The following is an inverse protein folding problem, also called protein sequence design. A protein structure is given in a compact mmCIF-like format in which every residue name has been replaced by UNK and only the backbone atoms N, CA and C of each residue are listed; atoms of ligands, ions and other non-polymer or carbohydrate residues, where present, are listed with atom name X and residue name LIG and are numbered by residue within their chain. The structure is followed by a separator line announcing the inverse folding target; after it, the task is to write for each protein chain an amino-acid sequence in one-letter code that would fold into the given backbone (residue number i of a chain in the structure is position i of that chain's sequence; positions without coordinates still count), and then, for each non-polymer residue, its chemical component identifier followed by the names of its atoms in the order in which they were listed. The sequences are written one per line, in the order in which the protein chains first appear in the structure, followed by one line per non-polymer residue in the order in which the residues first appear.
data_IF_648041881132
#
_entry.id   IF_648041881132
#
_cell.length_a   1.000
_cell.length_b   1.000
_cell.length_c   1.000
_cell.angle_alpha   90.00
_cell.angle_beta   90.00
_cell.angle_gamma   90.00
#
_symmetry.space_group_name_H-M   'P 1'
#
loop_
_entity.id
_entity.type
_entity.pdbx_description
1 polymer ?
#
# COMPACT_ATOMS: atom_id res chain seq x y z
N UNK A 1 -11.26 22.29 1.48
CA UNK A 1 -12.55 21.94 2.10
C UNK A 1 -13.50 20.93 0.86
N UNK A 2 -13.56 22.20 -0.47
CA UNK A 2 -13.97 21.35 -1.72
C UNK A 2 -13.75 19.97 -1.90
N UNK A 3 -12.20 19.85 -1.98
CA UNK A 3 -12.04 18.64 -2.66
C UNK A 3 -12.05 17.33 -2.16
N UNK A 4 -12.42 17.37 -0.85
CA UNK A 4 -13.01 16.40 0.22
C UNK A 4 -14.23 15.94 -0.01
N UNK A 5 -15.22 16.94 0.06
CA UNK A 5 -16.67 16.79 -0.60
C UNK A 5 -16.60 16.27 -1.75
N UNK A 6 -16.11 16.96 -2.95
CA UNK A 6 -15.83 16.14 -4.58
C UNK A 6 -15.20 14.62 -4.39
N UNK A 7 -14.18 14.53 -3.25
CA UNK A 7 -13.79 12.89 -3.62
C UNK A 7 -15.00 12.13 -2.98
N UNK A 8 -15.64 12.27 -1.95
CA UNK A 8 -16.77 11.88 -1.23
C UNK A 8 -17.84 11.46 -1.85
N UNK A 9 -18.29 12.69 -2.94
CA UNK A 9 -19.58 13.04 -3.82
C UNK A 9 -19.41 11.74 -5.14
N UNK A 10 -18.05 11.98 -5.26
CA UNK A 10 -17.21 10.69 -6.44
C UNK A 10 -17.40 9.65 -5.68
N UNK A 11 -17.34 9.07 -4.96
CA UNK A 11 -17.38 7.85 -3.67
C UNK A 11 -18.07 7.24 -3.65
N UNK A 12 -19.38 6.73 -4.38
CA UNK A 12 -19.74 5.64 -4.52
C UNK A 12 -19.45 4.30 -4.50
N UNK A 13 -18.75 3.89 -3.14
CA UNK A 13 -18.14 2.78 -3.39
C UNK A 13 -19.13 1.34 -3.92
N UNK A 14 -18.85 0.35 -4.87
CA UNK A 14 -18.99 0.02 -5.78
C UNK A 14 -19.56 -1.52 -4.68
N UNK A 15 -20.45 -2.37 -4.32
CA UNK A 15 -20.69 -3.52 -3.71
C UNK A 15 -19.75 -4.04 -4.19
N UNK A 16 -19.10 -4.97 -2.73
CA UNK A 16 -17.97 -5.61 -3.09
C UNK A 16 -18.37 -7.00 -3.60
N UNK A 17 -17.54 -7.82 -5.37
CA UNK A 17 -17.60 -8.95 -5.54
C UNK A 17 -17.02 -9.87 -5.10
N UNK A 18 -17.98 -11.24 -4.80
CA UNK A 18 -17.02 -12.33 -4.29
C UNK A 18 -16.13 -12.64 -5.54
N UNK A 19 -14.68 -13.13 -4.84
CA UNK A 19 -13.59 -13.84 -5.76
C UNK A 19 -13.84 -15.03 -6.18
N UNK A 20 -12.96 -15.86 -7.09
CA UNK A 20 -13.29 -16.83 -7.36
C UNK A 20 -11.82 -17.46 -7.21
N UNK A 21 -11.88 -18.96 -6.83
CA UNK A 21 -10.33 -19.43 -6.41
C UNK A 21 -10.08 -20.03 -7.87
N UNK A 22 -8.70 -19.91 -8.28
CA UNK A 22 -8.50 -20.82 -9.67
C UNK A 22 -7.20 -21.36 -9.47
N UNK A 23 -6.73 -22.69 -10.13
CA UNK A 23 -5.43 -22.48 -10.05
C UNK A 23 -4.54 -21.51 -10.33
N UNK A 24 -2.96 -21.73 -9.92
CA UNK A 24 -2.09 -21.05 -10.43
C UNK A 24 -1.89 -21.24 -11.74
N UNK A 25 -1.53 -20.37 -13.11
CA UNK A 25 -1.75 -20.24 -14.26
C UNK A 25 0.02 -20.65 -14.81
N UNK A 26 0.61 -21.01 -15.70
CA UNK A 26 1.82 -21.39 -15.91
C UNK A 26 2.53 -19.90 -15.95
N UNK A 27 1.73 -18.77 -16.40
CA UNK A 27 2.00 -17.57 -16.85
C UNK A 27 2.41 -16.58 -15.31
N UNK A 28 1.87 -17.10 -14.52
CA UNK A 28 1.86 -16.09 -13.30
C UNK A 28 2.71 -16.98 -12.24
N UNK A 29 3.11 -18.49 -12.62
CA UNK A 29 4.43 -19.00 -11.90
C UNK A 29 6.06 -18.13 -12.81
N UNK A 30 5.48 -18.27 -14.02
CA UNK A 30 6.96 -17.72 -14.59
C UNK A 30 7.21 -16.02 -14.30
N UNK A 31 6.21 -15.32 -13.59
CA UNK A 31 6.80 -13.74 -13.01
C UNK A 31 6.93 -14.25 -11.86
N UNK A 32 5.88 -15.06 -11.04
CA UNK A 32 6.79 -15.07 -10.04
C UNK A 32 8.00 -15.57 -9.58
N UNK A 33 8.39 -16.61 -10.73
CA UNK A 33 9.98 -17.33 -10.79
C UNK A 33 10.63 -16.03 -10.68
N UNK A 34 10.59 -14.95 -11.73
CA UNK A 34 11.20 -14.14 -12.50
C UNK A 34 11.62 -12.95 -11.58
N UNK A 35 10.76 -12.25 -11.03
CA UNK A 35 10.29 -11.12 -9.75
C UNK A 35 10.79 -11.56 -8.32
N UNK A 36 10.56 -13.21 -8.29
CA UNK A 36 11.41 -13.58 -6.79
C UNK A 36 12.92 -14.11 -6.72
N UNK A 37 13.07 -14.28 -7.73
CA UNK A 37 14.86 -14.95 -7.88
C UNK A 37 15.51 -13.56 -8.45
N UNK A 38 15.35 -12.74 -9.77
CA UNK A 38 16.14 -11.39 -9.20
C UNK A 38 16.56 -10.65 -8.10
N UNK A 39 17.81 -10.49 -7.84
CA UNK A 39 17.98 -9.34 -6.95
C UNK A 39 16.99 -7.94 -6.80
N UNK A 40 16.86 -7.15 -5.83
CA UNK A 40 15.87 -6.40 -6.16
C UNK A 40 16.92 -5.45 -4.78
N UNK A 41 17.19 -4.05 -5.33
CA UNK A 41 17.03 -2.71 -4.26
C UNK A 41 16.18 -2.49 -3.96
N UNK A 42 15.02 -2.98 -4.00
CA UNK A 42 13.82 -2.67 -3.58
C UNK A 42 13.21 -3.70 -1.95
N UNK A 43 13.68 -5.14 -2.47
CA UNK A 43 13.48 -5.99 -1.12
C UNK A 43 14.65 -6.26 -0.40
N UNK A 44 14.91 -5.47 0.15
CA UNK A 44 16.73 -5.75 0.97
C UNK A 44 15.94 -6.61 2.49
N UNK A 45 14.92 -6.85 2.70
CA UNK A 45 14.69 -7.93 3.73
C UNK A 45 14.60 -9.50 2.82
N UNK A 46 14.19 -8.80 2.06
CA UNK A 46 14.66 -10.51 1.05
C UNK A 46 13.29 -11.43 0.67
N UNK A 47 12.47 -10.77 1.24
CA UNK A 47 10.56 -10.86 1.33
C UNK A 47 10.63 -12.28 0.27
N UNK A 48 10.98 -11.95 -0.95
CA UNK A 48 10.66 -12.55 -1.96
C UNK A 48 11.14 -13.59 -2.46
N UNK A 49 12.62 -13.88 -2.20
CA UNK A 49 13.45 -14.57 -1.59
C UNK A 49 13.04 -16.05 -1.64
N UNK A 50 12.86 -15.20 0.00
CA UNK A 50 12.14 -16.27 1.42
C UNK A 50 10.61 -17.29 1.12
N UNK A 51 10.08 -16.64 0.73
CA UNK A 51 8.50 -17.23 0.44
C UNK A 51 8.90 -17.74 -0.64
N UNK A 52 9.46 -17.79 -1.89
CA UNK A 52 9.40 -18.22 -2.78
C UNK A 52 10.32 -19.93 -2.76
N UNK A 53 11.13 -19.63 -1.62
CA UNK A 53 11.74 -20.59 -1.59
C UNK A 53 10.95 -21.43 -0.49
N UNK A 54 10.52 -21.07 0.30
CA UNK A 54 9.89 -21.85 0.90
C UNK A 54 8.16 -22.66 0.13
N UNK A 55 7.45 -22.22 -0.97
CA UNK A 55 7.01 -22.53 -1.87
C UNK A 55 8.01 -23.25 -2.71
N UNK A 56 8.99 -23.64 -3.27
CA UNK A 56 9.59 -24.56 -4.32
C UNK A 56 9.79 -25.51 -3.54
N UNK A 57 9.74 -25.07 -1.89
CA UNK A 57 10.38 -26.31 -1.09
C UNK A 57 9.02 -27.42 -0.60
N UNK A 58 7.86 -26.63 -1.30
CA UNK A 58 6.53 -27.23 -0.37
C UNK A 58 6.10 -27.09 0.59
N UNK A 59 6.60 -25.99 1.59
CA UNK A 59 6.36 -25.69 2.51
C UNK A 59 4.96 -24.75 2.66
N UNK A 60 4.66 -23.80 1.47
CA UNK A 60 3.71 -22.74 1.88
C UNK A 60 2.87 -23.39 -0.09
N UNK A 61 1.75 -23.16 0.10
CA UNK A 61 0.97 -23.29 -1.31
C UNK A 61 0.02 -21.55 -1.65
N UNK A 62 0.25 -21.66 -3.21
CA UNK A 62 -0.24 -20.61 -3.39
C UNK A 62 -1.65 -20.00 -2.95
N UNK A 63 -2.09 -19.06 -2.90
CA UNK A 63 -3.53 -18.86 -2.85
C UNK A 63 -3.90 -18.21 -4.24
N UNK A 64 -4.72 -18.40 -5.04
CA UNK A 64 -5.03 -17.93 -6.61
C UNK A 64 -6.47 -17.41 -6.17
N UNK A 65 -6.67 -15.93 -6.90
CA UNK A 65 -8.18 -15.66 -6.64
C UNK A 65 -8.06 -14.84 -7.49
N UNK A 66 -9.69 -14.82 -8.59
CA UNK A 66 -9.59 -13.96 -9.50
C UNK A 66 -10.77 -13.55 -9.23
N UNK A 67 -11.01 -11.92 -9.70
CA UNK A 67 -12.24 -11.23 -9.59
C UNK A 67 -13.12 -11.70 -10.70
N UNK A 68 -14.27 -11.42 -10.25
CA UNK A 68 -15.07 -12.30 -11.21
C UNK A 68 -15.43 -11.10 -12.34
N UNK A 69 -15.40 -10.27 -12.44
CA UNK A 69 -15.66 -9.17 -13.35
C UNK A 69 -14.35 -9.31 -14.32
N UNK A 70 -12.96 -10.16 -14.30
CA UNK A 70 -12.00 -10.01 -15.11
C UNK A 70 -11.43 -8.67 -14.87
N UNK A 71 -11.37 -8.49 -13.53
CA UNK A 71 -10.33 -6.90 -13.35
C UNK A 71 -9.25 -7.19 -12.81
N UNK A 72 -8.66 -8.33 -12.38
CA UNK A 72 -7.75 -8.90 -11.93
C UNK A 72 -7.65 -10.30 -11.02
N UNK A 73 -6.18 -10.81 -11.04
CA UNK A 73 -5.87 -12.28 -10.21
C UNK A 73 -4.66 -11.54 -9.47
N UNK A 74 -5.54 -12.17 -7.74
CA UNK A 74 -4.32 -12.14 -6.84
C UNK A 74 -3.69 -13.52 -6.78
N UNK A 75 -2.49 -13.38 -6.72
CA UNK A 75 -1.68 -14.87 -6.33
C UNK A 75 -0.39 -14.52 -5.22
N UNK A 76 -0.93 -15.11 -4.23
CA UNK A 76 -0.49 -14.64 -2.63
C UNK A 76 0.29 -15.88 -2.01
N UNK A 77 1.71 -15.62 -1.62
CA UNK A 77 2.37 -16.39 -0.99
C UNK A 77 2.19 -16.02 0.42
N UNK A 78 1.84 -17.01 1.38
CA UNK A 78 1.58 -17.24 2.59
C UNK A 78 2.47 -17.54 3.78
N UNK A 79 3.33 -16.75 4.41
CA UNK A 79 4.17 -17.83 5.56
C UNK A 79 3.17 -18.13 6.52
N UNK A 80 2.16 -18.01 6.99
CA UNK A 80 0.89 -18.44 7.55
C UNK A 80 -0.32 -18.36 6.63
N UNK A 81 -0.70 -20.16 6.59
CA UNK A 81 -2.00 -20.26 5.70
C UNK A 81 -3.10 -19.14 6.67
N UNK A 82 -3.06 -18.92 7.76
CA UNK A 82 -4.26 -18.25 8.44
C UNK A 82 -4.37 -16.60 7.51
N UNK A 83 -3.03 -16.20 7.22
CA UNK A 83 -3.21 -14.90 6.80
C UNK A 83 -3.90 -14.72 5.87
N UNK A 84 -4.70 -15.76 5.22
CA UNK A 84 -5.40 -15.89 4.22
C UNK A 84 -6.67 -14.39 4.45
N UNK A 85 -7.27 -14.94 5.76
CA UNK A 85 -8.23 -14.11 6.53
C UNK A 85 -7.80 -12.71 6.66
N UNK A 86 -6.60 -12.57 6.71
CA UNK A 86 -6.09 -10.69 6.70
C UNK A 86 -6.16 -9.83 5.48
N UNK A 87 -6.06 -10.71 4.58
CA UNK A 87 -6.80 -10.31 3.22
C UNK A 87 -8.13 -9.77 3.25
N UNK A 88 -8.20 -7.88 3.11
CA UNK A 88 -9.39 -7.80 2.99
C UNK A 88 -9.74 -8.05 1.46
N UNK A 89 -10.44 -8.72 1.27
CA UNK A 89 -10.79 -9.39 -0.27
C UNK A 89 -11.95 -8.03 -0.50
N UNK A 90 -12.88 -8.31 0.32
CA UNK A 90 -14.03 -7.08 -0.20
C UNK A 90 -13.34 -5.87 -0.55
N UNK A 91 -12.61 -5.25 0.47
CA UNK A 91 -12.14 -4.22 -0.37
C UNK A 91 -10.96 -4.04 -1.68
N UNK A 92 -10.04 -4.93 -1.66
CA UNK A 92 -9.38 -5.18 -2.53
C UNK A 92 -10.56 -5.42 -4.12
N UNK A 93 -11.71 -6.34 -4.00
CA UNK A 93 -12.08 -6.29 -4.96
C UNK A 93 -13.06 -4.76 -4.97
N UNK A 94 -13.20 -3.77 -4.29
CA UNK A 94 -13.57 -2.00 -4.42
C UNK A 94 -12.77 -1.69 -5.10
N UNK A 95 -11.11 -1.52 -4.46
CA UNK A 95 -10.12 -1.24 -5.24
C UNK A 95 -9.74 -1.03 -6.66
N UNK A 96 -9.97 -2.56 -7.08
CA UNK A 96 -10.09 -3.28 -8.64
C UNK A 96 -11.12 -2.80 -9.27
N UNK A 97 -12.46 -2.72 -8.85
CA UNK A 97 -13.20 -1.19 -9.76
C UNK A 97 -13.18 -0.38 -9.88
N UNK A 98 -12.43 0.43 -8.68
CA UNK A 98 -12.16 2.16 -8.86
C UNK A 98 -10.98 1.96 -9.92
N UNK A 99 -9.76 1.19 -9.61
CA UNK A 99 -8.96 1.81 -10.73
C UNK A 99 -8.99 0.30 -12.30
N UNK A 100 -10.17 0.06 -12.85
CA UNK A 100 -10.52 -0.51 -13.78
C UNK A 100 -9.88 -0.08 -14.93
N UNK A 101 -8.89 -0.15 -15.40
CA UNK A 101 -8.18 -0.13 -16.59
C UNK A 101 -9.06 0.43 -18.21
N UNK A 102 -8.79 1.45 -19.00
CA UNK A 102 -9.53 1.70 -20.00
C UNK A 102 -9.49 1.18 -21.01
N UNK A 103 -8.33 -0.05 -21.17
CA UNK A 103 -8.05 -1.11 -22.37
C UNK A 103 -9.01 -2.53 -21.74
N UNK A 104 -9.42 -2.42 -20.44
CA UNK A 104 -9.92 -3.74 -20.13
C UNK A 104 -8.81 -4.89 -19.63
N UNK A 105 -7.44 -4.50 -20.14
CA UNK A 105 -6.62 -5.47 -19.10
C UNK A 105 -6.71 -5.82 -17.86
N UNK A 106 -6.75 -7.14 -17.42
CA UNK A 106 -6.88 -7.70 -16.00
C UNK A 106 -5.71 -7.54 -15.20
N UNK A 107 -5.94 -6.77 -14.16
CA UNK A 107 -4.68 -6.99 -13.67
C UNK A 107 -3.88 -8.23 -12.95
N UNK A 108 -2.42 -8.29 -12.64
CA UNK A 108 -2.00 -9.24 -12.02
C UNK A 108 -0.82 -8.98 -10.98
N UNK A 109 -1.45 -9.65 -9.50
CA UNK A 109 -0.92 -8.86 -8.44
C UNK A 109 -0.54 -9.81 -7.95
N UNK A 110 0.79 -9.66 -7.25
CA UNK A 110 1.33 -10.89 -6.65
C UNK A 110 1.58 -10.60 -5.01
N UNK A 111 1.16 -10.77 -4.11
CA UNK A 111 1.26 -11.13 -3.04
C UNK A 111 2.58 -12.01 -1.89
N UNK A 112 3.47 -11.65 -1.40
CA UNK A 112 4.45 -12.23 -0.89
C UNK A 112 3.98 -11.36 0.88
N UNK A 113 3.20 -12.07 1.67
CA UNK A 113 2.60 -11.51 2.55
C UNK A 113 4.03 -11.39 3.80
N UNK A 114 4.96 -11.16 3.59
CA UNK A 114 5.88 -11.55 4.77
C UNK A 114 5.75 -10.47 5.79
N UNK A 115 5.86 -11.39 7.26
CA UNK A 115 5.34 -10.33 8.55
C UNK A 115 6.23 -9.50 8.52
N UNK A 116 7.09 -8.91 8.36
CA UNK A 116 7.95 -8.21 8.75
C UNK A 116 7.39 -6.52 8.82
N UNK A 117 7.62 -5.87 10.35
CA UNK A 117 6.84 -4.86 10.57
C UNK A 117 8.15 -3.71 10.04
N UNK A 118 7.64 -2.37 9.57
CA UNK A 118 8.05 -1.06 9.36
C UNK A 118 8.44 -0.46 10.92
N UNK A 119 10.31 -0.61 10.92
CA UNK A 119 10.81 0.08 11.98
C UNK A 119 11.11 1.21 12.28
N UNK A 120 11.69 2.49 12.75
CA UNK A 120 12.57 2.77 12.28
C UNK A 120 14.10 2.54 12.48
N UNK A 121 15.24 2.40 12.02
CA UNK A 121 16.53 2.06 12.35
C UNK A 121 17.17 2.32 13.31
N UNK A 122 18.21 2.71 14.18
CA UNK A 122 18.82 2.94 15.28
C UNK A 122 19.06 4.61 15.24
N UNK A 123 19.50 5.38 16.13
CA UNK A 123 19.56 6.55 16.52
C UNK A 123 20.97 7.32 15.22
N UNK A 124 20.65 7.93 14.33
CA UNK A 124 21.54 8.34 13.35
C UNK A 124 21.87 7.73 12.35
N UNK A 125 21.47 6.24 12.18
CA UNK A 125 21.06 5.35 10.77
C UNK A 125 20.07 5.75 10.12
N UNK A 126 20.53 5.82 8.23
CA UNK A 126 19.50 6.14 7.69
C UNK A 126 18.12 5.45 7.52
N UNK A 127 16.92 5.99 7.11
CA UNK A 127 15.95 5.31 6.60
C UNK A 127 16.12 4.71 5.10
N UNK A 128 16.17 3.50 4.61
CA UNK A 128 16.43 3.03 3.56
C UNK A 128 14.88 1.83 2.66
N UNK A 129 15.30 1.59 1.62
CA UNK A 129 14.22 0.75 1.54
C UNK A 129 13.89 -0.56 2.14
N UNK A 130 14.60 -0.82 2.83
CA UNK A 130 14.23 -2.05 3.63
C UNK A 130 13.45 -1.40 4.71
N UNK A 131 13.47 -0.23 5.64
CA UNK A 131 12.43 0.20 6.15
C UNK A 131 11.14 0.65 6.04
N UNK A 132 10.91 1.05 4.71
CA UNK A 132 9.78 1.80 4.03
C UNK A 132 8.74 1.45 2.85
N UNK A 133 9.82 0.69 1.99
CA UNK A 133 9.16 -0.16 0.93
C UNK A 133 8.50 -1.33 1.06
N UNK A 134 7.13 -1.44 0.50
CA UNK A 134 6.51 -2.64 0.63
C UNK A 134 6.02 -3.18 -0.82
N UNK A 135 6.12 -2.77 -1.82
CA UNK A 135 5.86 -2.66 -3.04
C UNK A 135 6.06 -2.71 -4.71
N UNK A 136 6.49 -3.14 -5.28
CA UNK A 136 6.68 -1.97 -6.85
C UNK A 136 5.54 -2.60 -8.53
N UNK A 137 5.60 -1.65 -9.41
CA UNK A 137 5.27 -2.32 -10.52
C UNK A 137 5.84 -1.77 -11.28
N UNK A 138 5.55 -1.90 -13.07
CA UNK A 138 6.14 -1.05 -13.69
C UNK A 138 4.94 -0.43 -13.75
N UNK A 139 5.52 1.03 -14.50
CA UNK A 139 4.68 2.00 -15.27
C UNK A 139 3.63 1.75 -16.23
N UNK A 140 2.47 1.85 -16.04
CA UNK A 140 1.33 1.77 -17.16
C UNK A 140 1.33 0.22 -17.50
N UNK A 141 1.54 -0.71 -16.32
CA UNK A 141 1.82 -2.30 -16.42
C UNK A 141 0.87 -3.00 -15.52
N UNK A 142 -0.03 -3.31 -16.16
CA UNK A 142 -1.08 -4.35 -15.69
C UNK A 142 -0.63 -5.92 -15.19
N UNK A 143 0.83 -6.32 -15.40
CA UNK A 143 0.93 -7.65 -16.06
C UNK A 143 1.62 -7.89 -14.22
N UNK A 144 2.52 -6.90 -13.65
CA UNK A 144 3.10 -6.99 -12.50
C UNK A 144 3.18 -6.37 -11.46
N UNK A 145 1.64 -6.11 -10.10
CA UNK A 145 1.59 -5.06 -9.57
C UNK A 145 2.25 -6.00 -8.57
N UNK A 146 3.26 -6.14 -7.47
CA UNK A 146 3.81 -6.50 -6.57
C UNK A 146 4.17 -6.23 -5.35
N UNK A 147 3.65 -7.23 -4.21
CA UNK A 147 3.48 -6.68 -3.16
C UNK A 147 4.06 -7.64 -2.26
N UNK A 148 5.44 -7.02 -1.54
CA UNK A 148 6.28 -7.84 -1.04
C UNK A 148 5.90 -7.77 1.03
N UNK A 149 5.02 -7.11 1.44
CA UNK A 149 4.95 -7.11 3.07
C UNK A 149 3.56 -6.77 3.42
N UNK A 150 3.47 -7.71 4.53
CA UNK A 150 2.08 -7.94 4.88
C UNK A 150 1.43 -6.78 5.64
N UNK A 151 2.41 -5.82 6.18
CA UNK A 151 2.24 -4.53 6.96
C UNK A 151 1.81 -3.52 5.94
N UNK A 152 -0.09 -2.70 6.00
CA UNK A 152 -0.18 -2.13 5.07
C UNK A 152 -0.10 -2.25 3.64
N UNK A 153 -0.47 -3.89 3.15
CA UNK A 153 -0.37 -3.87 2.03
C UNK A 153 -1.49 -3.38 1.27
N UNK A 154 -2.74 -3.26 1.75
CA UNK A 154 -3.70 -2.73 0.88
C UNK A 154 -3.20 -1.17 0.50
N UNK A 155 -2.69 -0.36 1.20
CA UNK A 155 -1.92 0.98 1.38
C UNK A 155 -1.17 1.12 -0.14
N UNK A 156 -0.37 0.20 -0.35
CA UNK A 156 0.84 -0.37 -0.87
C UNK A 156 -0.01 -1.06 -2.20
N UNK A 157 -1.25 -1.51 -2.44
CA UNK A 157 -1.57 -2.02 -3.41
C UNK A 157 -2.33 -0.61 -4.44
N UNK A 158 -2.93 -0.07 -3.05
CA UNK A 158 -3.59 1.82 -4.33
C UNK A 158 -2.62 2.50 -4.82
N UNK A 159 -1.13 2.24 -4.01
CA UNK A 159 -0.13 3.09 -4.39
C UNK A 159 0.37 2.25 -5.84
N UNK A 160 0.57 0.95 -5.80
CA UNK A 160 0.98 0.76 -7.15
C UNK A 160 0.18 -0.05 -8.04
N UNK A 161 -1.29 0.47 -7.81
CA UNK A 161 -2.14 0.97 -9.02
C UNK A 161 -2.43 2.42 -9.66
N UNK A 162 -1.70 3.21 -8.73
CA UNK A 162 -1.91 4.42 -9.30
C UNK A 162 -0.59 3.97 -10.74
N UNK A 163 0.26 3.58 -10.04
CA UNK A 163 1.73 3.39 -11.01
C UNK A 163 1.16 2.26 -12.69
N UNK A 164 0.12 1.22 -12.31
CA UNK A 164 0.31 0.31 -13.40
C UNK A 164 -0.98 1.28 -13.93
N UNK A 165 -2.09 1.85 -13.34
CA UNK A 165 -2.85 2.61 -14.46
C UNK A 165 -2.51 3.42 -15.21
N UNK A 166 -1.46 3.90 -15.19
CA UNK A 166 -1.00 5.25 -15.98
C UNK A 166 -1.31 6.15 -15.20
N UNK A 167 -2.35 6.61 -13.78
CA UNK A 167 -2.49 7.46 -12.85
C UNK A 167 -1.67 8.37 -12.55
N UNK A 168 -0.23 8.52 -13.08
CA UNK A 168 0.59 9.13 -12.25
C UNK A 168 1.00 10.57 -13.13
N UNK A 169 1.30 11.45 -12.68
CA UNK A 169 1.34 13.17 -13.53
C UNK A 169 2.65 12.75 -13.84
N UNK A 170 3.04 12.36 -15.17
CA UNK A 170 4.37 12.32 -15.99
C UNK A 170 5.30 13.93 -16.00
N UNK A 171 4.39 14.72 -16.18
CA UNK A 171 5.03 16.42 -15.79
C UNK A 171 6.11 16.24 -14.79
N UNK A 172 5.87 15.58 -14.25
CA UNK A 172 6.46 15.69 -12.52
C UNK A 172 7.91 14.98 -12.59
N UNK A 173 8.73 15.73 -11.92
CA UNK A 173 10.60 14.77 -11.95
C UNK A 173 10.00 13.89 -10.86
N UNK A 174 10.85 12.31 -10.86
CA UNK A 174 10.31 10.92 -10.62
C UNK A 174 9.88 11.29 -8.88
N UNK A 175 10.73 12.15 -8.11
CA UNK A 175 10.86 12.30 -6.70
C UNK A 175 9.33 13.40 -6.10
N UNK A 176 9.18 13.96 -6.68
CA UNK A 176 7.36 14.83 -7.13
C UNK A 176 6.78 13.19 -7.40
N UNK A 177 6.72 13.01 -8.75
CA UNK A 177 5.54 12.07 -8.78
C UNK A 177 5.13 11.13 -7.75
N UNK A 178 6.56 10.11 -7.27
CA UNK A 178 6.19 9.39 -6.22
C UNK A 178 6.00 9.68 -5.15
N UNK A 179 5.82 10.82 -4.70
CA UNK A 179 5.41 11.60 -3.33
C UNK A 179 4.19 11.88 -3.58
N UNK A 180 3.37 12.53 -4.68
CA UNK A 180 2.12 12.74 -5.18
C UNK A 180 1.68 11.52 -5.37
N UNK A 181 2.12 10.58 -5.96
CA UNK A 181 1.61 9.11 -6.06
C UNK A 181 1.05 8.45 -4.41
N UNK A 182 2.09 8.68 -3.68
CA UNK A 182 2.22 8.23 -2.16
C UNK A 182 1.26 9.40 -1.49
N UNK A 183 0.94 10.33 -1.91
CA UNK A 183 -0.04 11.67 -1.29
C UNK A 183 -1.46 10.74 -1.23
N UNK A 184 -1.58 10.47 -2.80
CA UNK A 184 -2.88 9.62 -3.02
C UNK A 184 -3.30 8.61 -2.64
N UNK A 185 -2.43 7.70 -2.67
CA UNK A 185 -2.55 6.55 -1.75
C UNK A 185 -3.33 6.50 -0.62
N UNK A 186 -2.49 7.21 0.71
CA UNK A 186 -2.95 8.15 1.66
C UNK A 186 -4.76 7.74 1.82
N UNK A 187 -4.60 9.33 0.89
CA UNK A 187 -6.01 10.21 0.57
C UNK A 187 -7.25 9.06 -0.03
N UNK A 188 -6.50 8.50 -0.79
CA UNK A 188 -7.39 7.20 -1.35
C UNK A 188 -8.28 6.22 -0.36
N UNK A 189 -6.90 6.14 0.55
CA UNK A 189 -7.24 5.07 1.33
C UNK A 189 -8.12 5.39 2.81
N UNK A 190 -8.21 6.81 3.00
CA UNK A 190 -8.57 7.11 4.16
C UNK A 190 -10.07 7.66 3.53
N UNK A 191 -10.32 7.87 2.14
CA UNK A 191 -12.19 8.02 1.42
C UNK A 191 -12.09 6.56 1.71
N UNK A 192 -11.35 5.25 1.29
CA UNK A 192 -12.10 4.04 1.14
C UNK A 192 -12.67 3.40 2.47
N UNK A 193 -11.89 3.74 4.32
CA UNK A 193 -12.21 3.93 4.61
C UNK A 193 -13.11 4.37 5.87
N UNK A 194 -13.83 5.25 5.18
CA UNK A 194 -14.69 6.24 5.67
C UNK A 194 -16.18 5.79 4.61
N UNK A 195 -16.00 5.27 3.89
CA UNK A 195 -17.04 4.61 3.05
C UNK A 195 -18.35 5.56 2.49
N UNK A 196 -17.65 6.51 2.30
CA UNK A 196 -18.67 7.46 1.32
C UNK A 196 -18.83 8.40 2.88
N UNK A 197 -19.06 8.31 3.81
CA UNK A 197 -19.48 9.37 4.77
C UNK A 197 -18.05 10.52 5.11
N UNK A 198 -18.74 11.68 4.41
CA UNK A 198 -17.72 12.80 4.72
C UNK A 198 -17.67 13.33 6.02
N UNK A 199 -18.17 12.93 7.15
CA UNK A 199 -17.76 13.59 8.77
C UNK A 199 -16.26 12.34 9.10
N UNK A 200 -16.59 11.40 8.66
CA UNK A 200 -15.32 10.32 9.03
C UNK A 200 -14.50 10.05 8.48
N UNK A 201 -14.64 10.77 6.75
CA UNK A 201 -13.73 10.58 6.03
C UNK A 201 -12.32 12.14 6.20
N UNK A 202 -13.23 13.37 6.59
CA UNK A 202 -12.45 14.66 7.39
C UNK A 202 -11.63 13.92 8.24
N UNK A 203 -12.37 12.82 9.28
CA UNK A 203 -11.81 12.60 10.42
C UNK A 203 -10.63 11.71 10.17
N UNK A 204 -10.24 10.50 9.03
CA UNK A 204 -9.82 10.20 9.03
C UNK A 204 -8.54 10.82 8.67
N UNK A 205 -8.47 11.78 7.37
CA UNK A 205 -7.51 12.31 7.02
C UNK A 205 -7.38 13.59 8.02
N UNK A 206 -8.05 13.86 9.04
CA UNK A 206 -7.24 14.10 10.66
C UNK A 206 -6.08 13.31 10.76
N UNK A 207 -6.26 12.61 10.59
CA UNK A 207 -5.81 11.03 11.83
C UNK A 207 -3.85 11.04 10.90
N UNK A 208 -4.54 11.10 9.67
CA UNK A 208 -3.53 10.54 8.94
C UNK A 208 -2.15 12.10 8.84
N UNK A 209 -2.98 13.10 8.52
CA UNK A 209 -2.29 14.33 8.65
C UNK A 209 -1.76 14.32 9.79
N UNK A 210 -2.09 14.06 11.40
CA UNK A 210 -1.39 14.25 12.49
C UNK A 210 0.02 13.30 12.12
N UNK A 211 -0.63 11.51 11.69
CA UNK A 211 0.42 10.65 11.57
C UNK A 211 1.38 11.05 11.05
N UNK A 212 1.59 11.90 9.24
CA UNK A 212 2.42 12.63 8.74
C UNK A 212 3.09 13.14 9.81
N UNK A 213 2.88 14.05 10.78
CA UNK A 213 3.53 15.12 11.07
C UNK A 213 4.57 14.34 12.32
N UNK A 214 4.07 13.45 13.06
CA UNK A 214 4.52 12.57 14.38
C UNK A 214 5.63 12.07 13.88
N UNK A 215 5.62 11.18 12.12
CA UNK A 215 6.47 10.66 11.49
C UNK A 215 7.21 11.65 11.08
N UNK A 216 7.36 12.42 10.47
CA UNK A 216 8.36 13.35 9.98
C UNK A 216 9.17 14.01 11.16
N UNK A 217 8.72 14.69 12.43
CA UNK A 217 8.65 14.66 13.38
C UNK A 217 10.49 13.86 13.72
N UNK A 218 9.98 12.88 14.06
CA UNK A 218 10.64 11.27 14.59
C UNK A 218 11.65 11.26 13.38
N UNK A 219 11.44 11.30 12.47
CA UNK A 219 12.53 10.88 10.89
C UNK A 219 13.32 12.34 11.41
N UNK A 220 13.19 13.78 11.32
CA UNK A 220 14.16 14.72 12.05
C UNK A 220 15.25 14.15 13.17
N UNK A 221 14.31 14.22 14.09
CA UNK A 221 15.00 14.26 15.41
C UNK A 221 15.80 12.90 16.27
N UNK A 222 15.84 12.01 15.00
CA UNK A 222 16.24 10.16 14.96
C UNK A 222 17.01 10.36 14.31
N UNK A 223 17.61 12.02 13.77
CA UNK A 223 18.57 11.93 12.01
C UNK A 223 18.68 11.01 11.02
N UNK A 224 17.28 10.61 11.17
CA UNK A 224 17.19 9.28 10.04
C UNK A 224 16.95 9.76 8.34
N UNK A 225 17.13 11.20 8.21
CA UNK A 225 16.94 11.83 6.86
C UNK A 225 18.24 12.90 6.99
N UNK A 226 18.96 12.32 5.91
CA UNK A 226 19.64 14.34 5.59
C UNK A 226 18.86 15.58 5.38
N UNK A 227 19.39 16.37 5.94
CA UNK A 227 17.98 17.76 4.97
C UNK A 227 18.58 18.06 3.88
N UNK A 228 17.75 18.53 3.47
CA UNK A 228 17.35 18.99 1.60
C UNK A 228 17.53 17.38 0.60
N UNK A 229 18.15 15.97 0.75
CA UNK A 229 18.05 14.94 0.21
C UNK A 229 16.73 14.68 -0.04
N UNK A 230 16.37 14.38 -1.60
CA UNK A 230 15.08 14.25 -1.93
C UNK A 230 15.26 12.69 -2.27
N UNK A 231 16.21 12.12 -1.61
CA UNK A 231 16.41 10.42 -2.13
C UNK A 231 15.27 9.64 -1.43
N UNK A 232 15.22 8.44 -1.49
CA UNK A 232 13.76 7.12 -1.59
C UNK A 232 12.97 7.16 -0.81
N UNK A 233 13.87 7.48 0.90
CA UNK A 233 12.63 8.00 2.24
C UNK A 233 12.39 8.97 1.76
N UNK A 234 13.07 10.25 1.52
CA UNK A 234 11.81 11.52 1.08
C UNK A 234 10.56 11.61 0.58
N UNK A 235 10.49 10.77 -0.54
CA UNK A 235 9.33 10.67 -1.64
C UNK A 235 8.22 10.07 -0.62
N UNK A 236 8.70 9.27 0.23
CA UNK A 236 7.48 8.55 1.22
C UNK A 236 7.26 9.18 2.53
N UNK A 237 7.82 10.46 2.60
CA UNK A 237 7.84 10.77 3.89
C UNK A 237 7.59 12.43 3.96
N UNK A 238 8.35 13.14 3.95
CA UNK A 238 8.83 14.50 3.54
C UNK A 238 8.11 15.14 2.53
N UNK A 239 8.33 14.34 1.59
CA UNK A 239 7.16 14.72 -0.12
C UNK A 239 6.36 14.95 -0.44
N UNK A 240 5.77 13.20 0.49
CA UNK A 240 3.79 13.21 0.25
C UNK A 240 3.48 14.44 1.46
N UNK A 241 3.82 14.89 2.51
CA UNK A 241 3.85 15.90 3.24
C UNK A 241 3.54 16.99 2.43
N UNK A 242 4.83 17.55 1.61
CA UNK A 242 4.52 18.67 1.01
C UNK A 242 3.13 18.68 0.14
N UNK A 243 2.64 17.48 -0.54
CA UNK A 243 1.76 17.74 -1.25
C UNK A 243 0.13 17.69 -0.55
N UNK A 244 0.52 16.95 0.54
CA UNK A 244 -0.78 16.95 1.56
C UNK A 244 -0.49 18.60 2.18
N UNK A 245 0.10 19.21 2.22
CA UNK A 245 0.19 20.92 2.42
C UNK A 245 -0.29 21.70 1.69
N UNK A 246 0.19 21.44 0.09
CA UNK A 246 -0.49 21.96 -0.95
C UNK A 246 -2.50 21.65 -1.02
N UNK A 247 -2.25 21.00 -0.95
CA UNK A 247 -4.03 20.33 -0.91
C UNK A 247 -4.59 21.09 0.33
N UNK A 248 -3.84 21.98 1.23
CA UNK A 248 -4.43 22.39 2.93
C UNK A 248 -4.97 21.37 3.33
N UNK A 249 -4.37 19.90 3.51
CA UNK A 249 -4.47 18.77 4.54
C UNK A 249 -4.25 18.79 6.02
N UNK A 250 -2.99 19.37 5.52
CA UNK A 250 -1.88 20.07 6.76
C UNK A 250 -1.90 20.93 7.38
N UNK A 251 -2.96 21.77 7.49
CA UNK A 251 -2.84 23.16 7.69
C UNK A 251 -3.22 23.59 9.35
N UNK A 252 -4.04 22.63 10.06
CA UNK A 252 -4.04 21.92 11.37
C UNK A 252 -4.07 21.03 12.06
N UNK A 253 -2.80 19.89 11.79
CA UNK A 253 -2.27 19.03 12.00
C UNK A 253 -1.66 19.01 13.17
N UNK A 254 -1.23 18.62 14.42
CA UNK A 254 -0.53 18.54 15.31
C UNK A 254 -0.24 16.95 15.90
N UNK A 255 1.64 16.97 15.58
CA UNK A 255 1.59 15.57 16.26
C UNK A 255 0.94 15.06 17.18
N UNK A 256 0.51 13.71 17.37
CA UNK A 256 -0.42 13.00 18.12
C UNK A 256 1.51 11.79 18.85
N UNK A 257 0.90 10.86 20.11
CA UNK A 257 1.28 10.74 20.36
C UNK A 257 2.50 9.16 20.44
N UNK A 258 3.59 9.18 20.86
CA UNK A 258 4.47 8.33 20.42
C UNK A 258 4.28 7.09 19.07
N UNK A 259 5.59 7.30 18.01
CA UNK A 259 5.12 6.11 17.05
C UNK A 259 5.63 4.79 17.77
N UNK A 260 6.30 4.66 18.87
CA UNK A 260 6.58 3.30 19.31
C UNK A 260 7.64 2.59 18.70
N UNK A 261 8.21 3.39 17.79
CA UNK A 261 9.23 2.93 16.76
C UNK A 261 8.52 2.09 15.36
N UNK A 262 7.33 2.74 15.10
CA UNK A 262 6.72 1.95 13.90
C UNK A 262 7.02 3.28 12.87
N UNK A 263 7.40 2.63 11.65
CA UNK A 263 7.44 3.86 10.56
C UNK A 263 6.21 3.29 9.45
N UNK A 264 5.65 3.22 10.04
CA UNK A 264 3.89 2.70 8.67
C UNK A 264 3.61 4.41 8.66
N UNK A 265 3.10 4.07 7.52
CA UNK A 265 2.73 5.51 6.39
C UNK A 265 1.54 6.25 6.93
N UNK A 266 0.72 4.90 7.15
CA UNK A 266 -0.87 5.06 7.40
C UNK A 266 -1.18 4.95 9.21
N UNK A 267 -1.81 5.95 9.64
CA UNK A 267 -2.33 5.97 10.86
C UNK A 267 -3.20 4.29 11.06
N UNK A 268 -2.89 3.51 11.93
CA UNK A 268 -3.49 2.53 12.88
C UNK A 268 -4.81 2.19 12.35
N UNK A 269 -5.45 1.65 11.54
CA UNK A 269 -6.96 1.13 11.68
C UNK A 269 -7.40 0.97 12.70
N UNK A 270 -8.59 1.59 13.53
CA UNK A 270 -9.30 0.59 15.11
C UNK A 270 -9.87 -0.77 14.34
N UNK A 271 -10.31 -1.40 15.73
CA UNK A 271 -10.33 -2.81 15.52
C UNK A 271 -12.03 -2.87 14.84
N UNK A 272 -12.53 -2.18 14.92
CA UNK A 272 -14.04 -1.72 14.50
C UNK A 272 -13.83 -1.50 12.95
N UNK A 273 -13.45 -0.62 12.31
CA UNK A 273 -13.04 -0.89 10.59
C UNK A 273 -12.71 -1.88 10.60
N UNK A 274 -11.39 -2.57 11.30
CA UNK A 274 -10.85 -3.82 10.39
C UNK A 274 -11.64 -4.98 10.34
N UNK A 275 -12.92 -5.10 11.38
CA UNK A 275 -13.85 -5.93 11.55
C UNK A 275 -14.96 -5.57 10.18
N UNK A 276 -15.27 -4.33 10.30
CA UNK A 276 -16.50 -4.03 8.97
C UNK A 276 -15.59 -4.68 7.87
N UNK A 277 -14.82 -4.68 7.15
CA UNK A 277 -13.82 -5.06 6.54
C UNK A 277 -13.73 -6.37 6.25
N UNK A 278 -14.22 -7.07 7.00
CA UNK A 278 -13.94 -8.95 7.41
C UNK A 278 -12.49 -8.92 7.56
N UNK A 279 -11.26 -8.65 7.87
CA UNK A 279 -10.47 -9.25 8.83
C UNK A 279 -10.46 -9.44 9.90
N UNK A 280 -9.40 -10.05 11.03
CA UNK A 280 -9.45 -9.91 12.04
C UNK A 280 -9.00 -8.61 12.49
N UNK A 281 -8.99 -8.30 13.94
CA UNK A 281 -8.42 -7.20 14.51
C UNK A 281 -6.76 -6.96 14.47
N UNK A 282 -5.96 -8.42 14.18
CA UNK A 282 -4.30 -8.13 14.38
C UNK A 282 -4.13 -7.83 13.00
N UNK A 283 -5.10 -8.26 11.90
CA UNK A 283 -4.41 -7.93 10.37
C UNK A 283 -3.84 -6.68 10.35
N UNK A 284 -2.45 -7.28 9.99
CA UNK A 284 -1.22 -6.31 9.60
C UNK A 284 -1.73 -5.33 7.91
N UNK A 285 -2.95 -6.65 7.47
CA UNK A 285 -2.44 -5.47 6.01
C UNK A 285 -3.58 -4.23 5.49
N UNK A 286 -4.59 -3.94 6.23
CA UNK A 286 -5.50 -2.69 6.60
C UNK A 286 -4.09 -2.19 7.58
#
# INVERSE_FOLDING_TARGET
MAMLQAITDHMRLPEPKRWITKPLSEAHLATLERECEAPSDFDEIFSKKHLWALFKAGRIHPVVKQHPNGLGTVVALLPDPKQVDEIPWDLWSIILQMFKRKDGLPYSIFLCAHPARREFPAFGQPVTPLHINGGYTYPCDATCVFVFRAQEATRVLIHELFHSSCCDNTNLPLEEREAETEAWAELIWCALMARGDLKTFKSYVKKQASWIMTQNAALLQGRHMQPGHQGFPWRYTVGKALWWQRWGLLEKALPTAPLQGSLRLTFMPPGDLKRSWNVPTSSMML
#
